data_IF_471761477054
#
_entry.id   IF_471761477054
#
_cell.length_a   1.000
_cell.length_b   1.000
_cell.length_c   1.000
_cell.angle_alpha   90.00
_cell.angle_beta   90.00
_cell.angle_gamma   90.00
#
_symmetry.space_group_name_H-M   'P 1'
#
loop_
_entity.id
_entity.type
_entity.pdbx_description
1 polymer ?
#
# COMPACT_ATOMS: atom_id res chain seq x y z
N UNK A 1 -33.93 3.55 7.19
CA UNK A 1 -32.70 4.31 6.91
C UNK A 1 -32.26 3.38 5.29
N UNK A 2 -31.36 4.01 4.48
CA UNK A 2 -30.63 3.86 3.55
C UNK A 2 -29.86 2.76 3.98
N UNK A 3 -29.10 1.65 3.15
CA UNK A 3 -28.37 0.86 3.51
C UNK A 3 -27.11 2.04 3.33
N UNK A 4 -26.00 2.50 3.93
CA UNK A 4 -24.79 3.34 4.43
C UNK A 4 -24.12 2.15 3.34
N UNK A 5 -23.52 2.79 2.38
CA UNK A 5 -22.47 2.41 0.95
C UNK A 5 -21.31 2.01 1.86
N UNK A 6 -21.29 0.39 1.55
CA UNK A 6 -20.03 -0.56 2.51
C UNK A 6 -18.70 0.67 1.98
N UNK A 7 -18.26 1.10 2.76
CA UNK A 7 -16.78 1.74 2.84
C UNK A 7 -16.12 0.90 1.12
N UNK A 8 -15.53 1.67 0.35
CA UNK A 8 -15.02 1.63 -0.98
C UNK A 8 -13.78 0.14 -0.78
N UNK A 9 -13.21 0.26 0.39
CA UNK A 9 -12.03 -0.60 1.10
C UNK A 9 -12.35 -0.94 1.38
N UNK A 10 -13.98 -1.76 1.86
CA UNK A 10 -13.98 -2.74 3.31
C UNK A 10 -13.39 -4.08 2.65
N UNK A 11 -13.38 -4.88 3.54
CA UNK A 11 -12.99 -6.58 2.96
C UNK A 11 -14.38 -6.89 2.28
N UNK A 12 -14.07 -8.04 1.57
CA UNK A 12 -15.14 -8.22 0.18
C UNK A 12 -15.26 -9.39 0.86
N UNK A 13 -16.46 -10.56 1.22
CA UNK A 13 -16.76 -11.78 1.34
C UNK A 13 -15.98 -12.32 0.07
N UNK A 14 -15.83 -13.52 -0.15
CA UNK A 14 -15.30 -14.29 -1.50
C UNK A 14 -14.35 -14.12 -2.04
N UNK A 15 -13.87 -12.86 -1.81
CA UNK A 15 -12.07 -12.42 -1.85
C UNK A 15 -10.81 -13.47 -1.24
N UNK A 16 -9.87 -14.48 -1.85
CA UNK A 16 -9.29 -14.59 -1.21
C UNK A 16 -8.07 -14.47 0.07
N UNK A 17 -7.89 -12.77 -0.71
CA UNK A 17 -6.87 -12.36 0.41
C UNK A 17 -7.64 -11.76 1.78
N UNK A 18 -8.99 -11.26 0.90
CA UNK A 18 -9.47 -10.55 2.08
C UNK A 18 -9.53 -11.67 3.49
N UNK A 19 -9.79 -13.24 3.21
CA UNK A 19 -9.82 -14.11 3.75
C UNK A 19 -8.34 -14.26 4.42
N UNK A 20 -7.07 -14.25 4.04
CA UNK A 20 -5.94 -14.42 4.47
C UNK A 20 -5.69 -13.02 5.61
N UNK A 21 -6.10 -12.25 5.17
CA UNK A 21 -5.86 -10.89 5.93
C UNK A 21 -6.94 -11.06 7.92
N UNK A 22 -7.64 -11.57 6.77
CA UNK A 22 -8.83 -11.80 8.36
C UNK A 22 -8.33 -13.25 9.26
N UNK A 23 -7.76 -13.96 8.97
CA UNK A 23 -7.29 -15.23 9.61
C UNK A 23 -5.91 -15.14 10.03
N UNK A 24 -5.14 -14.07 9.46
CA UNK A 24 -3.70 -14.24 9.64
C UNK A 24 -3.73 -13.12 11.36
N UNK A 25 -5.25 -11.92 11.80
CA UNK A 25 -4.86 -11.08 12.76
C UNK A 25 -4.60 -11.87 13.62
N UNK A 26 -4.01 -11.49 14.84
CA UNK A 26 -3.90 -12.30 16.17
C UNK A 26 -5.30 -12.35 16.53
N UNK A 27 -6.24 -13.03 17.01
CA UNK A 27 -7.92 -12.97 17.67
C UNK A 27 -7.61 -11.99 18.93
N UNK A 28 -8.15 -10.73 19.34
CA UNK A 28 -8.12 -10.37 20.31
C UNK A 28 -8.66 -11.06 21.31
N UNK A 29 -9.39 -12.04 21.31
CA UNK A 29 -9.82 -12.94 22.44
C UNK A 29 -9.00 -13.43 23.58
N UNK A 30 -9.17 -13.18 24.57
CA UNK A 30 -8.60 -13.42 25.51
C UNK A 30 -7.87 -14.73 25.38
N UNK A 31 -6.92 -15.09 25.85
CA UNK A 31 -5.95 -16.59 25.85
C UNK A 31 -6.86 -17.64 26.02
N UNK A 32 -7.63 -18.52 25.42
CA UNK A 32 -7.99 -19.78 25.58
C UNK A 32 -7.06 -20.83 25.99
N UNK A 33 -6.59 -21.28 26.81
CA UNK A 33 -5.89 -22.51 27.32
C UNK A 33 -5.71 -23.35 26.04
N UNK A 34 -4.46 -23.97 25.99
CA UNK A 34 -3.92 -24.45 24.74
C UNK A 34 -4.56 -26.07 24.60
N UNK A 35 -5.66 -25.80 24.10
CA UNK A 35 -6.31 -27.36 23.17
C UNK A 35 -4.97 -28.23 22.33
N UNK A 36 -4.19 -29.12 22.70
CA UNK A 36 -3.12 -30.07 22.28
C UNK A 36 -3.94 -30.81 21.54
N UNK A 37 -3.75 -30.42 19.87
CA UNK A 37 -3.77 -31.80 18.81
C UNK A 37 -3.04 -30.86 17.90
N UNK A 38 -2.22 -31.52 17.22
CA UNK A 38 -1.42 -31.11 15.94
C UNK A 38 -0.03 -30.48 16.00
N UNK A 39 0.86 -31.31 16.49
CA UNK A 39 2.36 -31.20 16.58
C UNK A 39 1.99 -32.24 14.95
N UNK A 40 2.59 -31.15 13.79
CA UNK A 40 2.82 -32.07 11.87
C UNK A 40 4.39 -31.52 11.91
N UNK A 41 4.88 -32.94 11.73
CA UNK A 41 6.03 -33.28 11.90
C UNK A 41 7.30 -31.90 11.30
N UNK A 42 8.23 -31.33 11.79
CA UNK A 42 9.17 -30.55 10.86
C UNK A 42 10.57 -31.06 11.07
N UNK A 43 10.68 -31.09 9.50
CA UNK A 43 12.05 -31.96 9.41
C UNK A 43 12.91 -31.53 9.53
N UNK A 44 14.60 -32.13 10.19
CA UNK A 44 15.73 -31.58 10.68
C UNK A 44 16.24 -30.04 9.95
N UNK A 45 15.90 -29.12 9.16
CA UNK A 45 16.69 -28.00 8.71
C UNK A 45 16.06 -26.77 9.20
N UNK A 46 15.27 -26.17 10.30
CA UNK A 46 14.81 -25.18 10.52
C UNK A 46 15.28 -24.52 12.04
N UNK A 47 16.61 -24.73 11.84
CA UNK A 47 17.64 -24.37 13.63
C UNK A 47 17.44 -22.40 13.57
N UNK A 48 16.45 -22.09 13.87
CA UNK A 48 16.90 -20.26 14.13
C UNK A 48 15.61 -19.97 13.20
N UNK A 49 15.01 -20.24 12.49
CA UNK A 49 13.70 -19.30 12.04
C UNK A 49 12.38 -19.19 12.39
N UNK A 50 12.19 -17.70 13.05
CA UNK A 50 10.49 -17.77 13.36
C UNK A 50 9.45 -18.33 12.69
N UNK A 51 8.95 -19.49 13.81
CA UNK A 51 7.38 -19.93 13.11
C UNK A 51 6.13 -19.25 12.38
N UNK A 52 6.11 -19.84 11.26
CA UNK A 52 4.87 -19.07 10.48
C UNK A 52 3.69 -18.20 11.83
N UNK A 53 3.67 -17.17 11.30
CA UNK A 53 2.26 -16.62 11.99
C UNK A 53 1.02 -17.46 11.94
N UNK A 54 1.04 -17.94 10.59
CA UNK A 54 -0.73 -18.23 10.10
C UNK A 54 0.22 -19.28 8.78
N UNK A 55 -0.53 -20.24 8.30
CA UNK A 55 -0.53 -20.46 6.82
C UNK A 55 -1.26 -20.94 6.05
N UNK A 56 -1.44 -20.02 4.74
CA UNK A 56 -2.51 -19.98 3.65
C UNK A 56 -3.71 -20.95 2.92
N UNK A 57 -4.58 -21.24 3.20
CA UNK A 57 -4.90 -22.20 2.09
C UNK A 57 -3.94 -22.73 1.01
N UNK A 58 -3.44 -21.40 0.49
CA UNK A 58 -2.46 -22.08 -0.98
C UNK A 58 -1.37 -22.58 -0.32
N UNK A 59 -0.98 -22.33 0.81
CA UNK A 59 0.00 -23.23 1.34
C UNK A 59 1.37 -22.39 1.75
N UNK A 60 1.34 -20.95 1.41
CA UNK A 60 1.75 -19.55 2.09
C UNK A 60 2.30 -19.44 3.77
N UNK A 61 3.00 -18.90 3.75
CA UNK A 61 3.49 -18.92 5.51
C UNK A 61 3.55 -17.55 5.48
N UNK A 62 2.30 -16.86 6.41
CA UNK A 62 2.43 -15.56 6.98
C UNK A 62 3.49 -14.97 8.32
N UNK A 63 4.34 -13.66 7.63
CA UNK A 63 5.32 -13.60 7.82
C UNK A 63 5.36 -12.33 8.90
N UNK A 64 4.33 -12.11 8.58
CA UNK A 64 4.18 -10.46 9.18
C UNK A 64 2.58 -9.39 9.04
N UNK A 65 2.25 -9.39 9.99
CA UNK A 65 0.44 -8.49 9.58
C UNK A 65 0.90 -7.07 10.85
N UNK A 66 0.46 -6.18 10.16
CA UNK A 66 -0.28 -5.30 10.86
C UNK A 66 -1.82 -4.68 10.34
N UNK A 67 -1.69 -3.55 11.25
CA UNK A 67 -3.23 -2.51 10.46
C UNK A 67 -3.42 -2.36 9.29
N UNK A 68 -1.96 -2.44 8.12
CA UNK A 68 -2.35 -2.06 7.03
C UNK A 68 -2.12 -3.03 5.80
N UNK A 69 -1.51 -3.62 6.01
CA UNK A 69 -0.38 -4.83 5.38
C UNK A 69 -0.30 -6.11 6.09
N UNK A 70 -0.76 -7.45 5.10
CA UNK A 70 -0.52 -8.55 5.61
C UNK A 70 0.59 -9.67 4.35
N UNK A 71 1.79 -9.70 5.13
CA UNK A 71 3.14 -10.49 4.29
C UNK A 71 2.78 -12.06 4.57
N UNK A 72 3.26 -12.61 3.47
CA UNK A 72 3.46 -14.03 3.78
C UNK A 72 4.61 -14.67 2.24
N UNK A 73 4.93 -15.46 2.64
CA UNK A 73 6.06 -16.61 1.94
C UNK A 73 5.72 -17.42 0.93
N UNK A 74 5.68 -17.28 -0.63
CA UNK A 74 5.05 -18.15 -1.56
C UNK A 74 6.04 -19.41 -1.60
N UNK A 75 5.37 -20.55 -1.50
CA UNK A 75 6.12 -21.56 -1.31
C UNK A 75 5.79 -22.46 -2.02
N UNK A 76 4.49 -22.26 -2.79
CA UNK A 76 3.64 -22.96 -3.94
C UNK A 76 4.51 -22.89 -4.86
N UNK A 77 4.80 -21.47 -5.40
CA UNK A 77 4.94 -21.10 -7.02
C UNK A 77 5.79 -19.73 -6.87
N UNK A 78 6.77 -19.60 -6.08
CA UNK A 78 7.60 -18.75 -5.88
C UNK A 78 8.48 -18.45 -7.27
N UNK A 79 8.06 -17.12 -7.52
CA UNK A 79 8.61 -16.25 -8.84
C UNK A 79 10.05 -16.55 -9.43
N UNK A 80 11.20 -17.20 -7.86
CA UNK A 80 12.24 -16.39 -7.35
C UNK A 80 12.85 -17.71 -7.11
N UNK A 81 14.19 -18.24 -7.06
CA UNK A 81 14.81 -19.39 -6.21
C UNK A 81 15.44 -18.75 -4.87
N UNK A 82 15.26 -17.65 -5.26
CA UNK A 82 15.97 -16.97 -3.84
C UNK A 82 14.96 -16.13 -2.61
N UNK A 83 13.90 -16.05 -3.00
CA UNK A 83 12.72 -15.47 -2.21
C UNK A 83 11.97 -14.87 -2.60
N UNK A 84 10.60 -15.24 -2.53
CA UNK A 84 9.71 -14.36 -2.71
C UNK A 84 8.60 -14.33 -1.89
N UNK A 85 8.19 -12.85 -1.74
CA UNK A 85 6.99 -12.53 -0.43
C UNK A 85 5.72 -11.91 -1.38
N UNK A 86 4.58 -12.09 -0.84
CA UNK A 86 4.01 -11.07 -1.25
C UNK A 86 3.09 -10.38 -0.33
N UNK A 87 2.89 -9.14 -0.36
CA UNK A 87 2.39 -8.30 0.57
C UNK A 87 0.93 -7.77 0.14
N UNK A 88 0.21 -8.07 0.55
CA UNK A 88 -1.41 -7.88 0.80
C UNK A 88 -1.59 -6.53 1.32
N UNK A 89 -2.12 -5.69 0.72
CA UNK A 89 -3.03 -4.65 1.44
C UNK A 89 -4.25 -4.94 2.20
N UNK A 90 -4.24 -4.62 3.61
CA UNK A 90 -5.45 -5.42 4.63
C UNK A 90 -7.13 -4.51 4.09
N UNK A 91 -6.62 -3.13 3.12
CA UNK A 91 -8.08 -2.38 2.58
C UNK A 91 -8.02 -3.20 1.20
N UNK A 92 -9.67 -3.37 1.19
CA UNK A 92 -9.52 -4.65 -0.21
C UNK A 92 -9.24 -2.96 -1.41
N UNK A 93 -8.10 -3.11 -2.30
CA UNK A 93 -7.99 -1.99 -3.60
C UNK A 93 -7.85 -2.90 -4.53
N UNK A 94 -8.92 -2.76 -5.65
CA UNK A 94 -9.17 -3.58 -6.55
C UNK A 94 -7.93 -3.39 -7.27
N UNK A 95 -7.67 -2.02 -8.21
CA UNK A 95 -6.23 -2.23 -8.51
C UNK A 95 -5.35 -0.98 -8.45
N UNK A 96 -4.20 -0.79 -9.05
CA UNK A 96 -3.21 -0.03 -8.66
C UNK A 96 -4.11 2.02 -8.81
N UNK A 97 -4.73 1.55 -10.26
CA UNK A 97 -5.50 2.63 -10.32
C UNK A 97 -6.06 3.77 -9.60
N UNK A 98 -6.54 2.76 -8.44
CA UNK A 98 -7.97 3.35 -7.23
C UNK A 98 -6.70 3.71 -6.04
N UNK A 99 -5.49 3.79 -6.25
CA UNK A 99 -4.28 4.27 -5.25
C UNK A 99 -4.23 6.01 -5.64
N UNK A 100 -4.28 6.61 -4.69
CA UNK A 100 -4.42 7.99 -4.77
C UNK A 100 -3.29 8.46 -3.93
N UNK A 101 -3.19 9.94 -3.96
CA UNK A 101 -1.68 10.83 -3.26
C UNK A 101 -1.72 10.09 -1.93
N UNK A 102 -3.10 10.02 -1.23
CA UNK A 102 -2.83 9.30 0.88
C UNK A 102 -1.67 7.99 0.35
N UNK A 103 -2.23 7.02 -0.51
CA UNK A 103 -1.65 6.02 -0.64
C UNK A 103 -0.13 6.47 -0.68
N UNK A 104 0.40 7.57 -0.78
CA UNK A 104 2.02 7.24 -1.01
C UNK A 104 2.87 7.26 0.24
N UNK A 105 1.97 7.83 1.49
CA UNK A 105 3.10 7.10 2.86
C UNK A 105 3.30 5.87 2.96
N UNK A 106 2.27 4.82 2.51
CA UNK A 106 1.87 3.27 2.49
C UNK A 106 3.00 2.55 1.87
N UNK A 107 3.09 3.42 0.26
CA UNK A 107 4.23 2.65 -0.80
C UNK A 107 5.72 2.93 -0.29
N UNK A 108 5.53 4.28 0.08
CA UNK A 108 7.03 4.36 0.92
C UNK A 108 7.76 3.05 2.17
N UNK A 109 6.45 2.95 3.00
CA UNK A 109 6.91 1.89 3.56
C UNK A 109 7.10 0.47 3.14
N UNK A 110 6.39 0.24 2.19
CA UNK A 110 6.48 -1.15 1.47
C UNK A 110 7.69 -1.31 0.91
N UNK A 111 8.61 -0.15 0.45
CA UNK A 111 9.81 -0.09 -0.19
C UNK A 111 10.93 -0.62 1.12
N UNK A 112 10.82 -0.32 2.20
CA UNK A 112 11.73 0.07 3.00
C UNK A 112 11.33 -2.10 3.80
N UNK A 113 9.84 -2.09 4.16
CA UNK A 113 9.25 -3.34 4.79
C UNK A 113 9.74 -4.41 3.73
N UNK A 114 9.36 -4.95 2.17
CA UNK A 114 10.00 -5.75 1.84
C UNK A 114 11.28 -5.93 1.62
N UNK A 115 12.59 -5.50 1.51
CA UNK A 115 13.70 -5.81 1.55
C UNK A 115 14.04 -6.22 3.05
N UNK A 116 13.53 -5.36 4.23
CA UNK A 116 13.67 -6.32 5.44
C UNK A 116 13.31 -7.61 5.76
N UNK A 117 11.72 -7.73 5.17
CA UNK A 117 11.10 -9.00 5.56
C UNK A 117 11.88 -10.46 4.59
N UNK A 118 12.01 -9.71 3.57
CA UNK A 118 13.17 -10.76 2.68
C UNK A 118 14.44 -10.88 3.19
N UNK A 119 15.13 -10.38 3.55
CA UNK A 119 16.69 -10.41 4.12
C UNK A 119 16.43 -11.48 5.67
N UNK A 120 15.56 -10.96 6.23
CA UNK A 120 14.95 -11.91 7.11
C UNK A 120 14.92 -13.29 6.97
N UNK A 121 13.94 -13.51 6.16
CA UNK A 121 13.39 -14.64 5.68
C UNK A 121 14.49 -15.10 4.49
N UNK A 122 15.00 -15.18 3.88
CA UNK A 122 16.14 -15.54 2.97
C UNK A 122 17.52 -14.84 3.08
N UNK A 123 18.26 -15.31 4.11
CA UNK A 123 19.37 -14.67 4.21
C UNK A 123 20.43 -15.60 2.66
N UNK A 124 21.07 -14.15 2.41
CA UNK A 124 21.91 -14.34 1.11
C UNK A 124 23.33 -15.24 2.34
N UNK A 125 24.10 -16.26 1.26
CA UNK A 125 25.14 -16.21 1.52
C UNK A 125 26.33 -15.46 1.95
N UNK A 126 27.00 -14.93 2.91
CA UNK A 126 27.69 -14.15 2.62
C UNK A 126 29.13 -14.54 1.52
N UNK A 127 28.93 -13.85 0.60
CA UNK A 127 29.61 -13.92 -0.31
C UNK A 127 30.37 -12.88 -0.58
N UNK A 128 31.58 -12.54 0.08
CA UNK A 128 32.96 -11.27 0.08
C UNK A 128 32.32 -10.49 -1.09
N UNK A 129 31.74 -8.55 -0.84
CA UNK A 129 31.49 -8.17 -1.96
C UNK A 129 33.02 -7.33 -2.61
N UNK A 130 32.65 -7.91 -3.66
CA UNK A 130 34.52 -7.33 -4.11
C UNK A 130 33.95 -6.34 -5.21
N UNK A 131 32.51 -6.01 -5.54
CA UNK A 131 32.11 -4.49 -6.74
C UNK A 131 31.56 -3.97 -5.53
N UNK A 132 31.35 -2.81 -6.49
CA UNK A 132 30.98 -1.24 -5.52
C UNK A 132 29.36 -1.11 -6.05
N UNK A 133 28.79 -2.03 -7.10
CA UNK A 133 27.52 -2.18 -7.66
C UNK A 133 27.04 -3.98 -6.98
N UNK A 134 25.71 -3.91 -5.85
CA UNK A 134 25.33 -5.40 -5.74
C UNK A 134 25.22 -5.53 -7.60
N UNK A 135 25.00 -7.30 -7.28
CA UNK A 135 25.32 -7.99 -9.07
C UNK A 135 23.79 -8.55 -8.80
N UNK A 136 23.50 -8.01 -9.62
CA UNK A 136 21.95 -8.83 -10.13
C UNK A 136 21.01 -9.46 -9.83
N UNK A 137 22.58 -10.59 -8.88
CA UNK A 137 21.55 -11.63 -7.97
C UNK A 137 21.42 -11.14 -6.93
N UNK A 138 21.61 -9.88 -6.76
CA UNK A 138 21.45 -9.50 -4.55
C UNK A 138 20.47 -8.34 -4.73
N UNK A 139 19.55 -7.87 -6.13
CA UNK A 139 18.71 -7.02 -6.16
C UNK A 139 17.26 -7.53 -5.65
N UNK A 140 16.88 -6.31 -5.22
CA UNK A 140 15.00 -6.46 -4.43
C UNK A 140 14.57 -6.06 -5.87
N UNK A 141 13.63 -6.86 -6.38
CA UNK A 141 12.61 -6.86 -7.28
C UNK A 141 10.98 -6.18 -6.34
N UNK A 142 10.64 -4.81 -6.20
CA UNK A 142 9.36 -4.71 -5.41
C UNK A 142 8.46 -4.02 -6.82
N UNK A 143 7.28 -4.74 -6.78
CA UNK A 143 6.51 -3.89 -7.66
C UNK A 143 4.91 -5.02 -7.66
N UNK A 144 4.35 -3.77 -8.55
CA UNK A 144 2.59 -4.55 -8.69
C UNK A 144 2.83 -5.24 -10.15
N UNK A 145 1.51 -6.18 -10.68
CA UNK A 145 1.71 -6.83 -11.48
C UNK A 145 0.03 -6.02 -12.25
N UNK A 146 0.48 -5.22 -13.15
CA UNK A 146 -0.70 -4.30 -14.49
C UNK A 146 -1.59 -5.26 -14.82
N UNK A 147 -2.68 -4.93 -14.93
CA UNK A 147 -3.64 -5.06 -15.48
C UNK A 147 -3.58 -5.15 -16.94
N UNK A 148 -3.90 -5.94 -18.26
CA UNK A 148 -4.78 -7.55 -17.75
C UNK A 148 -3.38 -8.23 -17.31
N UNK A 149 -2.36 -8.15 -16.81
CA UNK A 149 -1.98 -8.64 -16.70
C UNK A 149 -1.74 -10.04 -15.01
N UNK A 150 -1.74 -10.55 -14.74
CA UNK A 150 -2.19 -11.37 -13.30
C UNK A 150 -1.22 -12.57 -13.28
N UNK A 151 -1.12 -12.64 -12.19
CA UNK A 151 -0.10 -14.10 -11.54
C UNK A 151 -1.56 -14.91 -11.74
N UNK A 152 -1.08 -16.32 -13.10
CA UNK A 152 -2.28 -16.92 -12.82
C UNK A 152 -2.30 -18.22 -11.70
N UNK A 153 -1.03 -18.32 -11.21
CA UNK A 153 -0.77 -18.87 -9.90
C UNK A 153 -1.27 -18.03 -8.51
N UNK A 154 -1.39 -17.30 -8.63
CA UNK A 154 -2.52 -15.88 -7.34
C UNK A 154 -3.53 -15.10 -8.45
N UNK A 155 -4.77 -16.41 -8.35
CA UNK A 155 -5.81 -15.85 -9.21
C UNK A 155 -6.58 -14.73 -8.79
N UNK A 156 -6.04 -14.17 -7.92
CA UNK A 156 -6.83 -12.91 -7.49
C UNK A 156 -6.69 -11.60 -8.46
N UNK A 157 -7.52 -11.95 -8.87
CA UNK A 157 -7.90 -10.32 -9.82
C UNK A 157 -7.80 -9.06 -9.26
N UNK A 158 -8.66 -9.17 -8.57
CA UNK A 158 -9.61 -7.61 -7.75
C UNK A 158 -9.44 -7.27 -6.11
N UNK A 159 -8.01 -7.27 -6.02
CA UNK A 159 -7.50 -6.98 -4.85
C UNK A 159 -5.92 -7.12 -4.98
N UNK A 160 -5.68 -5.95 -5.10
CA UNK A 160 -4.18 -5.71 -5.47
C UNK A 160 -3.37 -6.03 -3.98
N UNK A 161 -2.23 -6.84 -4.61
CA UNK A 161 -0.88 -7.28 -3.43
C UNK A 161 0.22 -6.79 -4.61
N UNK A 162 1.74 -6.77 -3.66
CA UNK A 162 2.41 -6.32 -4.01
C UNK A 162 3.30 -7.85 -4.15
N UNK A 163 3.87 -7.83 -5.30
CA UNK A 163 5.02 -8.73 -5.29
C UNK A 163 6.67 -8.50 -4.75
N UNK A 164 7.41 -8.59 -3.87
CA UNK A 164 8.72 -8.92 -3.41
C UNK A 164 9.24 -9.82 -3.67
N UNK A 165 10.88 -9.83 -4.50
CA UNK A 165 11.48 -11.07 -4.83
C UNK A 165 12.69 -10.78 -4.45
N UNK A 166 13.88 -11.83 -4.38
CA UNK A 166 15.00 -11.71 -4.40
C UNK A 166 15.77 -11.92 -6.24
N UNK A 167 16.92 -11.04 -6.28
CA UNK A 167 17.52 -11.47 -7.58
C UNK A 167 16.91 -11.35 -8.77
N UNK A 168 16.45 -12.62 -9.65
CA UNK A 168 15.48 -12.61 -10.82
C UNK A 168 14.43 -13.51 -11.00
N UNK A 169 13.53 -13.50 -11.93
CA UNK A 169 12.39 -13.94 -11.88
C UNK A 169 12.35 -15.55 -12.35
N UNK A 170 13.33 -15.81 -12.00
CA UNK A 170 13.82 -17.41 -12.97
C UNK A 170 13.26 -18.40 -12.59
N UNK A 171 12.02 -18.47 -11.73
CA UNK A 171 10.78 -19.57 -11.55
C UNK A 171 9.46 -19.09 -11.88
N UNK A 172 9.25 -17.88 -12.72
CA UNK A 172 8.09 -17.21 -13.50
C UNK A 172 8.29 -17.90 -15.42
N UNK A 173 9.25 -18.89 -15.77
CA UNK A 173 9.32 -19.64 -17.00
C UNK A 173 9.69 -18.44 -17.69
N UNK A 174 10.23 -19.13 -18.93
CA UNK A 174 10.80 -18.66 -20.06
C UNK A 174 9.66 -18.08 -21.17
N UNK A 175 8.47 -18.68 -21.40
CA UNK A 175 7.48 -18.70 -22.34
C UNK A 175 5.85 -18.25 -21.22
N UNK A 176 4.98 -17.36 -21.91
CA UNK A 176 3.91 -17.42 -21.14
C UNK A 176 3.37 -16.23 -20.43
N UNK A 177 2.27 -15.87 -19.94
CA UNK A 177 1.86 -15.11 -19.49
C UNK A 177 2.20 -14.84 -18.25
N UNK A 178 2.62 -15.44 -17.15
CA UNK A 178 3.85 -15.16 -16.19
C UNK A 178 4.84 -14.85 -16.37
N UNK A 179 5.92 -14.79 -17.09
CA UNK A 179 6.50 -14.55 -17.77
C UNK A 179 6.84 -12.81 -18.61
N UNK A 180 5.73 -12.70 -18.83
CA UNK A 180 5.02 -11.43 -19.43
C UNK A 180 4.49 -10.59 -18.14
N UNK A 181 4.10 -10.99 -17.23
CA UNK A 181 3.36 -10.57 -16.03
C UNK A 181 4.64 -9.70 -15.29
N UNK A 182 5.73 -10.92 -15.36
CA UNK A 182 7.13 -10.71 -14.53
C UNK A 182 7.95 -9.60 -15.08
N UNK A 183 8.01 -9.64 -16.27
CA UNK A 183 8.54 -8.88 -17.15
C UNK A 183 8.59 -6.96 -17.31
N UNK A 184 9.07 -6.55 -18.33
CA UNK A 184 8.88 -4.94 -18.38
C UNK A 184 7.60 -4.51 -18.55
N UNK A 185 6.77 -5.14 -19.53
CA UNK A 185 5.55 -5.28 -19.78
C UNK A 185 4.38 -5.08 -19.04
N UNK A 186 4.78 -6.18 -17.67
CA UNK A 186 3.54 -6.25 -17.07
C UNK A 186 3.90 -6.11 -15.60
N UNK A 187 5.29 -5.74 -15.08
CA UNK A 187 5.96 -4.82 -13.92
C UNK A 187 5.67 -3.66 -13.72
N UNK A 188 4.94 -3.30 -12.60
CA UNK A 188 5.05 -1.85 -12.22
C UNK A 188 5.95 -1.83 -11.15
N UNK A 189 7.02 -0.77 -11.25
CA UNK A 189 7.44 -0.73 -9.98
C UNK A 189 7.50 0.21 -8.93
N UNK A 190 7.42 0.20 -7.38
CA UNK A 190 6.36 1.10 -6.10
C UNK A 190 7.05 2.45 -6.85
N UNK A 191 8.35 2.41 -6.90
CA UNK A 191 9.03 4.24 -6.99
C UNK A 191 8.39 4.55 -8.33
N UNK A 192 8.28 3.69 -9.72
CA UNK A 192 7.38 4.55 -10.51
C UNK A 192 5.95 4.88 -10.75
N UNK A 193 5.48 4.04 -9.49
CA UNK A 193 4.06 4.57 -9.30
C UNK A 193 4.57 5.36 -8.38
N UNK A 194 4.74 5.86 -7.68
CA UNK A 194 5.01 6.88 -6.24
C UNK A 194 5.54 8.10 -7.09
N UNK A 195 6.34 8.00 -8.55
CA UNK A 195 6.48 9.35 -9.32
C UNK A 195 5.12 9.59 -9.77
N UNK A 196 4.51 8.44 -10.48
CA UNK A 196 3.68 8.58 -11.10
C UNK A 196 2.32 9.56 -10.52
N UNK A 197 2.21 8.79 -9.55
CA UNK A 197 0.85 9.49 -8.34
C UNK A 197 1.43 11.01 -7.97
N UNK A 198 2.92 11.18 -7.64
CA UNK A 198 3.69 12.59 -7.75
C UNK A 198 2.99 13.58 -8.65
N UNK A 199 3.52 12.73 -9.84
CA UNK A 199 3.39 13.46 -10.93
C UNK A 199 1.67 13.94 -11.39
N UNK A 200 1.12 13.10 -11.73
CA UNK A 200 -0.26 13.22 -11.84
C UNK A 200 -0.86 14.36 -10.99
N UNK A 201 -0.49 14.49 -9.62
CA UNK A 201 -1.28 15.26 -8.79
C UNK A 201 0.06 16.46 -8.39
N UNK A 202 0.92 16.60 -8.92
CA UNK A 202 1.90 17.89 -8.89
C UNK A 202 1.45 18.80 -10.01
N UNK A 203 0.84 18.34 -10.88
CA UNK A 203 -0.20 19.20 -12.17
C UNK A 203 -1.14 20.09 -11.60
N UNK A 204 -1.64 19.92 -10.16
CA UNK A 204 -2.37 21.14 -9.93
C UNK A 204 -1.55 22.20 -8.90
N UNK A 205 -0.09 22.34 -9.34
CA UNK A 205 0.86 23.52 -8.93
C UNK A 205 0.64 24.11 -10.05
N UNK A 206 0.17 25.62 -9.86
CA UNK A 206 -0.18 26.96 -10.41
C UNK A 206 0.40 26.70 -12.10
N UNK A 207 -0.27 27.13 -12.79
CA UNK A 207 0.47 27.40 -14.21
C UNK A 207 1.25 29.21 -13.82
N UNK A 208 2.31 29.02 -13.51
CA UNK A 208 3.36 30.10 -13.87
C UNK A 208 3.77 30.29 -15.15
N UNK A 209 2.47 30.92 -15.46
CA UNK A 209 3.00 31.90 -16.97
C UNK A 209 1.95 32.46 -17.54
N UNK A 210 0.93 33.38 -16.44
CA UNK A 210 0.17 34.17 -16.80
C UNK A 210 1.18 35.51 -16.66
N UNK A 211 0.88 36.17 -17.85
CA UNK A 211 1.24 37.10 -17.97
C UNK A 211 0.54 38.34 -17.58
N UNK A 212 -0.51 37.70 -16.61
CA UNK A 212 -1.42 38.54 -16.22
C UNK A 212 -2.55 38.53 -14.71
N UNK A 213 -3.32 39.13 -14.30
CA UNK A 213 -3.96 38.77 -12.98
C UNK A 213 -4.11 37.29 -13.21
N UNK A 214 -3.90 36.54 -12.12
CA UNK A 214 -4.62 34.88 -11.94
C UNK A 214 -6.13 35.05 -12.12
N UNK A 215 -6.94 34.22 -12.66
CA UNK A 215 -8.08 33.85 -12.98
C UNK A 215 -8.91 33.92 -11.76
N UNK A 216 -8.33 33.25 -10.84
CA UNK A 216 -8.79 33.69 -9.38
C UNK A 216 -8.98 35.03 -8.50
N UNK A 217 -7.64 35.79 -8.90
CA UNK A 217 -7.97 37.36 -8.52
C UNK A 217 -9.27 38.15 -9.08
N UNK A 218 -10.11 37.45 -9.78
CA UNK A 218 -11.00 37.69 -10.65
C UNK A 218 -12.28 37.54 -10.18
N UNK A 219 -12.48 36.52 -9.22
CA UNK A 219 -13.18 35.78 -8.07
C UNK A 219 -13.50 36.67 -6.93
N UNK A 220 -14.65 37.66 -6.80
CA UNK A 220 -14.50 38.07 -5.65
C UNK A 220 -14.98 37.33 -4.18
N UNK A 221 -15.84 36.04 -4.56
CA UNK A 221 -15.94 35.27 -3.29
C UNK A 221 -14.32 34.13 -3.49
N UNK A 222 -13.71 34.37 -3.72
CA UNK A 222 -12.51 33.37 -3.90
C UNK A 222 -11.39 33.42 -3.17
N UNK A 223 -11.35 33.64 -1.91
CA UNK A 223 -10.57 33.97 -0.90
C UNK A 223 -9.59 34.74 -0.78
N UNK A 224 -9.21 35.87 -1.43
CA UNK A 224 -7.79 36.10 -1.53
C UNK A 224 -7.88 36.83 -0.75
N UNK A 225 -7.13 36.17 0.14
CA UNK A 225 -5.92 36.86 1.66
C UNK A 225 -4.65 37.52 1.23
N UNK A 226 -4.96 39.36 1.03
CA UNK A 226 -3.49 39.71 0.82
C UNK A 226 -3.07 39.86 2.78
N UNK A 227 -2.21 38.89 2.51
CA UNK A 227 -0.95 38.99 3.25
C UNK A 227 0.26 39.78 3.37
N UNK A 228 1.11 40.63 4.29
CA UNK A 228 2.24 40.90 4.88
C UNK A 228 3.26 39.61 4.82
N UNK A 229 4.29 39.75 4.80
CA UNK A 229 5.62 38.97 4.56
C UNK A 229 5.35 38.42 6.00
N UNK A 230 5.31 38.93 6.82
CA UNK A 230 5.27 38.34 8.82
C UNK A 230 4.13 37.35 8.94
N UNK A 231 2.81 37.12 8.16
CA UNK A 231 1.96 36.72 7.66
C UNK A 231 0.67 36.80 8.75
N UNK A 232 0.82 38.52 8.49
CA UNK A 232 -0.68 39.33 8.57
C UNK A 232 -1.05 39.89 7.43
N UNK A 233 -2.71 39.38 7.96
CA UNK A 233 -3.62 39.47 6.66
C UNK A 233 -3.84 41.21 6.97
N UNK A 234 -4.13 41.44 5.93
CA UNK A 234 -4.40 42.92 5.24
C UNK A 234 -5.74 42.61 5.31
N UNK A 235 -6.39 43.16 6.03
CA UNK A 235 -8.22 43.30 6.45
C UNK A 235 -8.40 44.28 5.50
N UNK A 236 -9.47 44.51 4.71
CA UNK A 236 -9.80 45.03 3.82
C UNK A 236 -11.37 45.94 4.97
N UNK A 237 -10.69 47.65 5.29
CA UNK A 237 -11.80 48.12 5.75
C UNK A 237 -13.19 47.92 5.17
N UNK A 238 -13.41 47.74 3.80
CA UNK A 238 -14.31 47.72 3.26
C UNK A 238 -15.14 46.61 3.62
N UNK A 239 -14.68 45.37 4.35
CA UNK A 239 -15.31 44.61 4.52
C UNK A 239 -15.64 44.24 5.82
N UNK A 240 -16.37 45.37 6.71
CA UNK A 240 -16.89 44.93 8.23
C UNK A 240 -18.45 44.46 7.56
N UNK A 241 -18.81 43.35 7.98
CA UNK A 241 -20.08 43.02 7.94
C UNK A 241 -20.72 44.06 9.47
N UNK A 242 -21.73 44.51 9.13
CA UNK A 242 -22.20 44.95 10.30
C UNK A 242 -22.68 44.26 11.34
N UNK A 243 -22.57 44.26 12.86
CA UNK A 243 -22.96 43.29 13.91
C UNK A 243 -24.37 42.93 13.46
N UNK A 244 -24.48 41.78 13.54
CA UNK A 244 -25.44 41.35 13.69
C UNK A 244 -26.43 40.92 15.19
N UNK A 245 -27.59 41.86 14.77
CA UNK A 245 -27.99 42.43 15.97
C UNK A 245 -28.74 40.87 16.59
N UNK A 246 -28.09 40.50 18.44
CA UNK A 246 -29.09 39.39 18.89
C UNK A 246 -30.17 39.78 19.20
N UNK A 247 -31.13 39.66 18.43
CA UNK A 247 -32.61 39.28 19.20
C UNK A 247 -32.57 39.40 20.44
N UNK A 248 -32.40 40.23 21.29
CA UNK A 248 -32.91 40.07 23.02
C UNK A 248 -34.19 39.85 22.98
N UNK A 249 -34.94 38.41 23.14
CA UNK A 249 -36.08 37.81 23.25
C UNK A 249 -36.43 38.23 24.74
N UNK A 250 -37.33 39.58 24.88
CA UNK A 250 -37.72 40.38 26.08
C UNK A 250 -38.92 38.89 26.53
N UNK A 251 -38.57 38.22 27.45
CA UNK A 251 -39.27 37.59 28.36
C UNK A 251 -40.19 38.23 29.51
N UNK A 252 -41.44 38.42 29.20
CA UNK A 252 -42.51 39.23 29.81
C UNK A 252 -42.87 38.39 31.08
N UNK A 253 -42.91 38.89 32.18
CA UNK A 253 -43.57 37.65 33.38
C UNK A 253 -44.93 38.32 33.90
N UNK A 254 -45.65 37.99 33.70
CA UNK A 254 -46.87 37.79 34.44
C UNK A 254 -47.87 36.65 34.58
#
# INVERSE_FOLDING_TARGET
>A
MPPSHPHPYAPRLGCPLCTIVACSRPSSAPPSPPSSAQASSAGPSDVGRPSPLWITPAGGEVIYTDEEVTAYIERREPVSSKGHIVLVLNAHIPSLYDLTPGSIPLLQRLLVLAPLLLSQNFPSHPFPPTSPAPAPEEQYSIGFLTPPLYDPRLPVRDHLHLHAYLGRADKAGWWGLRALAYGPVGWYGVEDLIAEIRESTSNNRVKTGYAGPRPIAQVPEAGVRTGLPDGRELLDPSRREPPREESVGSGQPA
#
